data_IF_313179649952
#
_entry.id   IF_313179649952
#
_cell.length_a   1.000
_cell.length_b   1.000
_cell.length_c   1.000
_cell.angle_alpha   90.00
_cell.angle_beta   90.00
_cell.angle_gamma   90.00
#
_symmetry.space_group_name_H-M   'P 1'
#
loop_
_entity.id
_entity.type
_entity.pdbx_description
1 polymer ?
#
# COMPACT_ATOMS: atom_id res chain seq x y z
N UNK A 1 -0.37 -26.67 -26.34
CA UNK A 1 -0.46 -25.60 -25.07
C UNK A 1 1.18 -25.51 -24.52
N UNK A 2 1.53 -23.83 -24.25
CA UNK A 2 2.44 -24.01 -23.75
C UNK A 2 2.72 -24.24 -21.90
N UNK A 3 3.18 -25.01 -21.78
CA UNK A 3 3.07 -25.64 -19.81
C UNK A 3 3.13 -24.36 -19.37
N UNK A 4 1.68 -24.25 -18.45
CA UNK A 4 1.41 -22.97 -18.17
C UNK A 4 2.82 -22.86 -16.73
N UNK A 5 3.43 -21.60 -15.91
CA UNK A 5 4.40 -21.80 -15.10
C UNK A 5 4.18 -22.25 -14.07
N UNK A 6 4.81 -23.17 -12.82
CA UNK A 6 4.16 -23.73 -12.22
C UNK A 6 4.86 -23.08 -10.80
N UNK A 7 6.08 -21.85 -10.72
CA UNK A 7 6.04 -21.16 -9.47
C UNK A 7 5.81 -19.56 -9.81
N UNK A 8 5.47 -18.97 -8.41
CA UNK A 8 5.81 -17.66 -8.30
C UNK A 8 6.51 -16.70 -9.09
N UNK A 9 7.63 -16.68 -9.62
CA UNK A 9 8.47 -16.41 -9.93
C UNK A 9 8.12 -16.38 -11.30
N UNK A 10 8.33 -17.51 -11.94
CA UNK A 10 7.61 -17.94 -13.37
C UNK A 10 6.20 -17.20 -13.88
N UNK A 11 5.63 -17.53 -12.90
CA UNK A 11 4.09 -16.85 -12.93
C UNK A 11 4.38 -15.44 -13.08
N UNK A 12 5.07 -14.44 -12.39
CA UNK A 12 5.41 -13.08 -12.47
C UNK A 12 5.70 -12.47 -13.86
N UNK A 13 7.33 -13.34 -14.06
CA UNK A 13 7.71 -12.95 -15.48
C UNK A 13 6.81 -12.99 -16.19
N UNK A 14 5.91 -13.83 -16.44
CA UNK A 14 4.57 -14.31 -17.48
C UNK A 14 3.58 -13.25 -17.47
N UNK A 15 3.33 -12.90 -16.25
CA UNK A 15 2.17 -11.96 -16.63
C UNK A 15 2.15 -10.57 -15.90
N UNK A 16 3.24 -10.30 -14.95
CA UNK A 16 3.39 -8.83 -14.67
C UNK A 16 4.30 -7.62 -14.99
N UNK A 17 3.95 -6.55 -14.95
CA UNK A 17 4.84 -5.95 -15.43
C UNK A 17 5.25 -4.42 -14.19
N UNK A 18 6.23 -4.86 -14.05
CA UNK A 18 6.76 -4.55 -12.46
C UNK A 18 6.98 -2.46 -13.53
N UNK A 19 6.81 -1.63 -11.99
CA UNK A 19 7.22 -0.70 -12.53
C UNK A 19 8.58 -0.17 -12.18
N UNK A 20 9.23 0.50 -12.89
CA UNK A 20 10.66 1.22 -12.59
C UNK A 20 11.84 0.14 -12.64
N UNK A 21 11.31 -1.22 -13.19
CA UNK A 21 11.63 -2.44 -13.81
C UNK A 21 12.59 -2.47 -15.36
N UNK A 22 14.00 -2.73 -15.70
CA UNK A 22 14.00 -3.04 -17.20
C UNK A 22 13.75 -4.39 -17.15
N UNK A 23 12.31 -4.50 -18.07
CA UNK A 23 11.35 -5.37 -18.42
C UNK A 23 12.13 -6.21 -19.18
N UNK A 24 13.09 -6.38 -19.86
CA UNK A 24 14.14 -7.81 -20.32
C UNK A 24 14.99 -8.19 -19.28
N UNK A 25 15.52 -7.37 -18.63
CA UNK A 25 16.69 -7.89 -17.61
C UNK A 25 15.55 -8.68 -16.39
N UNK A 26 14.79 -8.49 -16.23
CA UNK A 26 13.74 -9.25 -15.45
C UNK A 26 13.32 -10.47 -15.69
N UNK A 27 12.82 -10.39 -17.31
CA UNK A 27 12.71 -11.69 -17.94
C UNK A 27 13.79 -12.97 -17.68
N UNK A 28 15.29 -12.22 -17.58
CA UNK A 28 16.27 -13.70 -17.20
C UNK A 28 16.56 -13.26 -15.97
N UNK A 29 16.05 -13.10 -14.95
CA UNK A 29 16.54 -13.33 -13.83
C UNK A 29 15.52 -13.22 -12.73
N UNK A 30 14.34 -12.43 -12.98
CA UNK A 30 12.88 -13.01 -12.22
C UNK A 30 13.16 -12.22 -11.36
N UNK A 31 12.44 -12.20 -10.14
CA UNK A 31 11.20 -11.32 -9.16
C UNK A 31 12.74 -11.70 -7.90
N UNK A 32 12.97 -10.86 -6.44
CA UNK A 32 12.68 -11.64 -5.48
C UNK A 32 11.29 -11.24 -4.63
N UNK A 33 10.70 -12.85 -4.52
CA UNK A 33 9.58 -12.76 -3.87
C UNK A 33 9.60 -12.88 -2.64
N UNK A 34 9.15 -11.40 -1.89
CA UNK A 34 8.75 -11.43 -0.29
C UNK A 34 7.61 -12.05 0.08
N UNK A 35 7.44 -12.64 1.15
CA UNK A 35 6.10 -13.30 1.56
C UNK A 35 5.69 -13.12 2.91
N UNK A 36 6.73 -12.40 3.75
CA UNK A 36 6.35 -11.97 5.04
C UNK A 36 6.88 -10.80 5.63
N UNK A 37 6.41 -10.43 6.68
CA UNK A 37 7.19 -9.10 7.59
C UNK A 37 7.34 -9.27 8.67
N UNK A 38 7.33 -8.55 9.62
CA UNK A 38 7.68 -8.59 10.92
C UNK A 38 9.16 -7.69 11.69
N UNK A 39 7.62 -6.49 12.63
CA UNK A 39 9.21 -5.58 12.75
C UNK A 39 9.28 -4.44 11.81
N UNK A 40 10.28 -4.45 11.95
CA UNK A 40 11.07 -4.04 10.87
C UNK A 40 11.99 -4.97 9.57
N UNK A 41 11.61 -6.17 9.22
CA UNK A 41 11.80 -7.07 8.79
C UNK A 41 11.16 -7.87 7.95
N UNK A 42 11.19 -7.94 6.62
CA UNK A 42 10.79 -9.16 5.85
C UNK A 42 11.26 -10.32 5.43
N UNK A 43 10.79 -11.13 4.95
CA UNK A 43 11.50 -12.46 3.98
C UNK A 43 11.12 -12.97 3.43
N UNK A 44 12.45 -13.80 2.50
CA UNK A 44 11.16 -13.87 1.12
C UNK A 44 11.08 -15.71 1.16
N UNK A 45 10.34 -16.01 0.10
CA UNK A 45 9.83 -17.54 0.15
C UNK A 45 10.68 -18.62 0.17
N UNK A 46 12.13 -18.24 0.04
CA UNK A 46 13.89 -18.62 0.41
C UNK A 46 13.80 -19.28 2.05
N UNK A 47 13.14 -18.05 2.64
CA UNK A 47 12.85 -18.11 4.07
C UNK A 47 14.27 -17.01 4.78
N UNK A 48 15.43 -16.29 3.49
CA UNK A 48 16.10 -14.98 3.70
C UNK A 48 15.33 -13.95 4.52
N UNK A 49 15.64 -13.49 5.69
CA UNK A 49 15.62 -12.32 6.13
C UNK A 49 16.23 -11.24 5.91
N UNK A 50 15.43 -10.46 5.59
CA UNK A 50 16.16 -8.93 5.61
C UNK A 50 15.56 -7.49 6.30
N UNK A 51 16.58 -7.26 6.56
CA UNK A 51 16.03 -5.75 7.27
C UNK A 51 16.16 -4.80 6.18
N UNK A 52 14.35 -4.19 6.13
CA UNK A 52 14.07 -3.29 5.59
C UNK A 52 14.61 -1.93 6.13
N UNK A 53 15.52 -1.73 5.41
CA UNK A 53 15.89 0.09 6.18
C UNK A 53 15.32 1.22 5.14
N UNK A 54 14.34 0.51 4.07
CA UNK A 54 13.33 1.25 3.28
C UNK A 54 11.98 2.02 3.84
N UNK A 55 11.51 0.88 4.70
CA UNK A 55 10.27 1.05 4.82
C UNK A 55 9.20 0.59 4.12
N UNK A 56 9.38 -0.40 3.31
CA UNK A 56 9.03 -0.63 1.09
C UNK A 56 9.60 0.05 0.58
N UNK A 57 8.45 1.56 0.10
CA UNK A 57 8.30 2.25 -0.49
C UNK A 57 8.29 3.85 0.17
N UNK A 58 9.16 3.84 1.20
CA UNK A 58 9.42 4.91 2.34
C UNK A 58 7.82 4.90 2.83
N UNK A 59 7.01 4.27 3.02
CA UNK A 59 5.38 4.26 3.65
C UNK A 59 5.11 3.36 4.90
N UNK A 60 5.57 2.12 5.43
CA UNK A 60 5.36 1.79 6.44
C UNK A 60 6.01 2.16 7.53
N UNK A 61 5.53 3.06 8.07
CA UNK A 61 5.80 4.08 9.33
C UNK A 61 6.43 3.11 10.68
N UNK A 62 5.26 1.65 10.74
CA UNK A 62 4.86 0.96 11.68
C UNK A 62 5.41 -0.17 12.34
N UNK A 63 6.24 -0.30 10.61
CA UNK A 63 6.54 -2.20 10.73
C UNK A 63 5.72 -2.97 9.95
N UNK A 64 5.81 -4.12 9.48
CA UNK A 64 5.14 -4.88 8.83
C UNK A 64 4.29 -5.85 9.44
N UNK A 65 4.19 -5.38 11.03
CA UNK A 65 3.39 -6.64 11.71
C UNK A 65 2.05 -5.80 13.01
N UNK A 66 2.11 -4.49 12.80
CA UNK A 66 1.12 -3.92 13.31
C UNK A 66 -0.06 -4.66 13.47
N UNK A 67 -0.33 -5.02 14.64
CA UNK A 67 -1.65 -5.54 14.76
C UNK A 67 -3.27 -5.00 14.88
N UNK A 68 -2.98 -3.40 15.11
CA UNK A 68 -3.91 -2.68 15.70
C UNK A 68 -4.52 -1.91 13.99
N UNK A 69 -3.75 -1.70 13.26
CA UNK A 69 -3.90 -1.49 12.23
C UNK A 69 -5.42 -2.59 11.18
N UNK A 70 -4.46 -3.83 11.40
CA UNK A 70 -4.99 -5.17 10.69
C UNK A 70 -6.39 -5.16 11.76
N UNK A 71 -6.58 -4.97 12.94
CA UNK A 71 -7.97 -4.95 13.79
C UNK A 71 -8.72 -3.90 13.24
N UNK A 72 -8.56 -2.22 12.56
CA UNK A 72 -8.65 -1.74 12.42
C UNK A 72 -9.58 -1.74 11.11
N UNK A 73 -9.32 -2.10 10.07
CA UNK A 73 -9.22 -2.62 8.83
C UNK A 73 -10.13 -3.57 8.49
N UNK A 74 -10.30 -4.43 9.85
CA UNK A 74 -11.03 -6.08 9.61
C UNK A 74 -12.33 -4.98 9.98
N UNK A 75 -12.31 -4.54 11.30
CA UNK A 75 -13.58 -3.83 11.89
C UNK A 75 -14.08 -3.17 10.88
N UNK A 76 -13.59 -2.15 9.96
CA UNK A 76 -14.44 -0.99 9.60
C UNK A 76 -15.20 -1.97 7.63
N UNK A 77 -13.91 -3.06 7.45
CA UNK A 77 -14.24 -3.54 6.31
C UNK A 77 -15.84 -4.86 6.77
N UNK A 78 -16.04 -5.15 8.19
CA UNK A 78 -17.14 -5.79 8.31
C UNK A 78 -18.25 -5.03 8.78
N UNK A 79 -18.44 -3.54 8.51
CA UNK A 79 -19.27 -2.72 9.46
C UNK A 79 -19.92 -2.01 7.97
N UNK A 80 -18.91 -1.68 6.80
CA UNK A 80 -19.16 -1.10 5.57
C UNK A 80 -17.53 -0.97 4.93
N UNK A 81 -17.48 -1.70 4.05
CA UNK A 81 -16.23 -1.89 3.13
C UNK A 81 -16.28 -0.89 1.92
N UNK A 82 -17.32 -0.65 1.78
CA UNK A 82 -17.44 0.67 0.84
C UNK A 82 -18.51 1.36 0.57
N UNK A 83 -18.41 2.93 0.87
CA UNK A 83 -19.28 4.29 0.29
C UNK A 83 -18.10 5.13 -0.24
N UNK A 84 -18.95 6.28 -1.35
CA UNK A 84 -17.92 7.43 -1.47
C UNK A 84 -18.51 8.27 -0.64
N UNK A 85 -18.08 9.69 -0.89
CA UNK A 85 -18.39 10.77 -0.78
C UNK A 85 -19.08 11.80 -1.30
N UNK A 86 -19.49 11.49 -2.05
CA UNK A 86 -20.20 12.60 -3.28
C UNK A 86 -21.44 12.99 -2.75
N UNK A 87 -21.75 14.21 -3.05
CA UNK A 87 -23.24 14.49 -3.23
C UNK A 87 -23.38 14.70 -1.37
N UNK A 88 -22.38 15.22 -0.23
CA UNK A 88 -22.90 15.54 0.09
C UNK A 88 -22.97 13.60 1.36
N UNK A 89 -22.58 12.88 0.70
CA UNK A 89 -22.25 11.79 1.51
C UNK A 89 -20.93 11.65 2.10
N UNK A 90 -21.19 10.86 3.40
CA UNK A 90 -19.97 10.85 4.19
C UNK A 90 -20.28 9.31 4.99
N UNK A 91 -18.97 8.75 5.37
CA UNK A 91 -18.67 8.01 6.39
C UNK A 91 -18.15 8.37 7.75
N UNK A 92 -18.34 7.49 9.36
CA UNK A 92 -17.55 8.05 10.37
C UNK A 92 -15.48 8.09 10.28
N UNK A 93 -15.51 7.42 9.68
CA UNK A 93 -13.68 7.41 9.47
C UNK A 93 -13.36 8.42 8.87
N UNK A 94 -13.98 8.75 7.45
CA UNK A 94 -14.01 9.78 6.55
C UNK A 94 -13.77 11.47 7.57
N UNK A 95 -14.70 11.41 8.40
CA UNK A 95 -14.94 12.74 9.01
C UNK A 95 -14.10 12.79 10.63
N UNK A 96 -14.02 11.76 11.35
CA UNK A 96 -12.38 11.47 12.59
C UNK A 96 -11.08 11.37 11.48
N UNK A 97 -11.05 10.83 10.44
CA UNK A 97 -9.84 11.11 9.71
C UNK A 97 -9.44 13.03 9.30
N UNK A 98 -10.15 13.75 8.81
CA UNK A 98 -10.11 14.69 8.09
C UNK A 98 -10.02 15.64 9.17
N UNK A 99 -10.85 15.72 10.66
CA UNK A 99 -10.83 16.36 11.66
C UNK A 99 -9.39 16.63 12.40
N UNK A 100 -8.73 15.16 12.74
CA UNK A 100 -7.42 14.66 12.72
C UNK A 100 -6.45 15.55 12.29
N UNK A 101 -6.39 15.41 10.62
CA UNK A 101 -5.07 16.20 9.95
C UNK A 101 -5.39 17.03 10.10
N UNK A 102 -6.73 18.30 10.17
CA UNK A 102 -6.56 19.53 10.17
C UNK A 102 -6.33 19.92 11.83
N UNK A 103 -6.38 19.19 12.48
CA UNK A 103 -6.21 19.63 14.10
C UNK A 103 -4.81 19.59 14.17
N UNK A 104 -4.10 18.32 13.30
CA UNK A 104 -2.39 18.06 13.92
C UNK A 104 -1.60 19.24 12.99
N UNK A 105 -2.33 19.75 11.68
CA UNK A 105 -1.68 20.50 11.18
C UNK A 105 -0.58 21.68 12.06
N UNK A 106 0.44 22.01 11.00
CA UNK A 106 1.43 22.97 11.84
C UNK A 106 1.36 24.20 12.04
N UNK A 107 0.43 24.44 10.73
CA UNK A 107 -0.43 25.60 10.44
C UNK A 107 -1.61 25.69 10.27
N UNK A 108 -2.51 27.08 10.62
CA UNK A 108 -3.82 26.91 10.41
C UNK A 108 -4.26 26.47 9.00
N UNK A 109 -5.55 24.88 8.86
CA UNK A 109 -5.64 24.57 7.90
C UNK A 109 -7.33 24.57 8.33
N UNK A 110 -8.09 24.47 6.94
CA UNK A 110 -9.47 24.59 6.87
C UNK A 110 -10.00 23.45 6.64
N UNK A 111 -9.21 22.89 5.60
CA UNK A 111 -10.31 21.54 5.08
C UNK A 111 -8.99 20.41 4.80
N UNK A 112 -9.49 18.83 4.59
CA UNK A 112 -9.06 17.64 4.57
C UNK A 112 -9.73 17.22 3.12
N UNK A 113 -9.14 16.83 1.96
CA UNK A 113 -9.64 15.92 0.66
C UNK A 113 -8.87 14.95 0.24
N UNK A 114 -9.38 13.87 -0.09
CA UNK A 114 -8.70 12.49 -0.28
C UNK A 114 -8.69 12.10 -1.86
N UNK A 115 -6.92 11.46 -1.91
CA UNK A 115 -7.31 10.16 -3.05
C UNK A 115 -6.58 9.52 -2.63
N UNK A 116 -6.08 8.90 -3.44
CA UNK A 116 -5.65 7.24 -3.14
C UNK A 116 -3.69 7.73 -3.30
N UNK A 117 -3.71 8.27 -4.13
CA UNK A 117 -2.00 8.60 -4.28
C UNK A 117 -1.31 10.02 -4.01
N UNK A 118 -0.26 10.08 -3.90
CA UNK A 118 0.40 11.52 -3.39
C UNK A 118 0.37 12.25 -5.22
N UNK A 119 0.52 11.63 -6.11
CA UNK A 119 0.29 11.32 -7.41
C UNK A 119 -0.85 12.37 -8.14
N UNK A 120 -2.19 11.59 -7.45
CA UNK A 120 -3.39 12.63 -7.64
C UNK A 120 -3.26 13.68 -6.48
N UNK A 121 -3.38 13.62 -5.23
CA UNK A 121 -3.09 14.43 -4.58
C UNK A 121 -2.36 15.79 -4.90
N UNK A 122 -1.41 15.77 -6.03
CA UNK A 122 -0.45 17.05 -6.58
C UNK A 122 -0.93 17.48 -7.47
N UNK A 123 -1.82 16.24 -8.38
CA UNK A 123 -2.45 16.82 -9.64
C UNK A 123 -3.43 17.51 -8.93
N UNK A 124 -4.51 17.08 -7.85
CA UNK A 124 -5.61 17.89 -7.04
C UNK A 124 -5.32 19.43 -6.71
N UNK A 125 -4.28 19.39 -6.14
CA UNK A 125 -3.63 20.69 -5.69
C UNK A 125 -3.23 21.58 -6.29
N UNK A 126 -3.28 21.15 -7.82
CA UNK A 126 -2.59 21.96 -9.28
C UNK A 126 -3.56 22.85 -10.26
N UNK A 127 -5.01 21.71 -9.71
CA UNK A 127 -6.33 22.00 -10.57
C UNK A 127 -7.39 23.01 -10.09
#
# INVERSE_FOLDING_TARGET
>A
MDPRPNSPEARDISYHMHGYTNARKHQETGPLVIEKGDGVYVEDIAGNRYIEAMAGLWSVAVGFSEKRLVEAATRQMSKLPFYHDFGSKAHSPLIDLAEKLVQMAPVPMSKAYFTNSGSEANDTAIK
#
